data_IF_763271105016
#
_entry.id   IF_763271105016
#
_cell.length_a   1.000
_cell.length_b   1.000
_cell.length_c   1.000
_cell.angle_alpha   90.00
_cell.angle_beta   90.00
_cell.angle_gamma   90.00
#
_symmetry.space_group_name_H-M   'P 1'
#
loop_
_entity.id
_entity.type
_entity.pdbx_description
1 polymer ?
#
# COMPACT_ATOMS: atom_id res chain seq x y z
N UNK A 1 33.99 -57.48 -2.15
CA UNK A 1 34.80 -56.44 -1.31
C UNK A 1 34.13 -54.97 -1.76
N UNK A 2 33.89 -54.73 -3.20
CA UNK A 2 33.88 -53.42 -3.45
C UNK A 2 32.71 -53.10 -3.57
N UNK A 3 31.67 -53.50 -3.31
CA UNK A 3 30.30 -52.93 -2.92
C UNK A 3 30.52 -51.35 -1.77
N UNK A 4 31.04 -51.67 -0.66
CA UNK A 4 31.11 -51.07 0.65
C UNK A 4 32.08 -50.24 0.21
N UNK A 5 32.72 -49.91 -1.03
CA UNK A 5 33.67 -48.30 -1.07
C UNK A 5 33.28 -47.65 -1.78
N UNK A 6 32.17 -48.25 -2.80
CA UNK A 6 31.63 -47.61 -3.64
C UNK A 6 30.16 -46.21 -3.37
N UNK A 7 29.75 -47.68 -2.20
CA UNK A 7 28.70 -46.69 -1.95
C UNK A 7 29.34 -45.91 -0.91
N UNK A 8 30.13 -45.37 -0.04
CA UNK A 8 30.38 -44.62 0.81
C UNK A 8 30.99 -43.05 -0.22
N UNK A 9 31.77 -43.49 -1.20
CA UNK A 9 31.71 -42.25 -2.09
C UNK A 9 30.45 -42.14 -3.06
N UNK A 10 29.71 -42.53 -3.07
CA UNK A 10 28.32 -42.36 -3.31
C UNK A 10 27.48 -41.37 -2.61
N UNK A 11 27.53 -41.88 -1.08
CA UNK A 11 27.32 -41.20 0.14
C UNK A 11 27.75 -39.63 0.11
N UNK A 12 28.39 -39.60 -0.22
CA UNK A 12 29.78 -38.50 0.41
C UNK A 12 29.52 -37.48 -0.75
N UNK A 13 29.15 -37.59 -1.65
CA UNK A 13 27.89 -36.65 -2.81
C UNK A 13 26.75 -36.71 -2.80
N UNK A 14 25.93 -37.36 -2.54
CA UNK A 14 24.55 -37.57 -2.69
C UNK A 14 23.80 -36.70 -1.77
N UNK A 15 24.39 -37.19 -0.38
CA UNK A 15 23.87 -36.44 0.91
C UNK A 15 24.12 -34.76 1.01
N UNK A 16 25.57 -34.20 0.55
CA UNK A 16 25.54 -32.62 0.65
C UNK A 16 24.32 -32.21 -0.33
N UNK A 17 24.48 -32.86 -2.02
CA UNK A 17 23.27 -32.46 -2.49
C UNK A 17 22.06 -32.27 -2.76
N UNK A 18 21.33 -33.01 -1.63
CA UNK A 18 19.82 -33.88 -1.45
C UNK A 18 19.59 -32.52 -0.37
N UNK A 19 20.72 -31.93 0.61
CA UNK A 19 21.00 -30.96 1.58
C UNK A 19 20.47 -29.68 1.17
N UNK A 20 21.44 -29.66 0.28
CA UNK A 20 21.21 -28.15 -0.25
C UNK A 20 20.01 -27.88 -1.46
N UNK A 21 19.55 -28.76 -2.06
CA UNK A 21 18.40 -28.96 -2.75
C UNK A 21 16.86 -28.70 -1.56
N UNK A 22 17.15 -29.03 -0.60
CA UNK A 22 16.38 -29.33 0.46
C UNK A 22 15.99 -28.09 1.04
N UNK A 23 17.39 -27.70 1.59
CA UNK A 23 17.43 -25.74 1.55
C UNK A 23 16.60 -24.66 1.15
N UNK A 24 17.26 -25.04 -0.26
CA UNK A 24 17.04 -24.30 -0.98
C UNK A 24 15.44 -24.17 -1.48
N UNK A 25 14.68 -25.43 -1.99
CA UNK A 25 13.19 -25.59 -1.24
C UNK A 25 12.35 -25.04 -0.30
N UNK A 26 13.14 -24.83 1.01
CA UNK A 26 12.78 -24.02 2.04
C UNK A 26 12.73 -22.86 2.04
N UNK A 27 13.84 -22.45 1.57
CA UNK A 27 14.28 -21.14 1.22
C UNK A 27 12.63 -19.91 0.19
N UNK A 28 12.51 -20.47 -0.81
CA UNK A 28 11.79 -20.69 -1.82
C UNK A 28 10.23 -20.39 -1.65
N UNK A 29 10.02 -21.15 -0.54
CA UNK A 29 8.63 -21.44 -0.10
C UNK A 29 8.78 -20.50 1.15
N UNK A 30 9.55 -19.93 2.12
CA UNK A 30 9.71 -19.12 2.85
C UNK A 30 9.88 -17.69 2.31
N UNK A 31 9.86 -17.50 1.29
CA UNK A 31 10.71 -16.12 0.85
C UNK A 31 9.17 -16.07 -0.09
N UNK A 32 8.31 -16.93 -0.44
CA UNK A 32 7.00 -16.53 -1.58
C UNK A 32 5.99 -16.30 -0.38
N UNK A 33 5.99 -16.55 0.92
CA UNK A 33 5.21 -15.71 2.26
C UNK A 33 5.37 -14.59 2.48
N UNK A 34 6.64 -13.67 1.81
CA UNK A 34 6.94 -12.56 1.72
C UNK A 34 6.33 -11.46 0.97
N UNK A 35 5.06 -11.72 0.20
CA UNK A 35 4.34 -10.89 -0.28
C UNK A 35 3.48 -9.98 0.65
N UNK A 36 4.79 -9.09 1.03
CA UNK A 36 4.21 -7.83 1.02
C UNK A 36 3.83 -7.14 0.32
N UNK A 37 2.47 -7.03 0.06
CA UNK A 37 1.90 -6.09 -0.87
C UNK A 37 1.79 -4.46 -0.44
N UNK A 38 3.16 -4.32 -1.13
CA UNK A 38 2.88 -2.88 -0.78
C UNK A 38 2.16 -2.27 -2.14
N UNK A 39 1.35 -1.54 -1.67
CA UNK A 39 -0.34 -0.47 -2.46
C UNK A 39 0.46 -0.01 -3.45
N UNK A 40 0.96 -0.18 -4.43
CA UNK A 40 1.24 0.82 -5.59
C UNK A 40 -0.70 0.73 -6.17
N UNK A 41 -0.55 2.77 -5.58
CA UNK A 41 -1.57 3.65 -5.58
C UNK A 41 -1.77 4.20 -7.38
N UNK A 42 -1.77 2.78 -8.28
CA UNK A 42 -2.10 3.06 -9.42
C UNK A 42 -3.28 2.50 -9.93
N UNK A 43 -3.68 1.44 -9.51
CA UNK A 43 -4.76 0.30 -9.57
C UNK A 43 -6.01 0.59 -9.06
N UNK A 44 -7.13 0.91 -9.65
CA UNK A 44 -8.56 1.05 -9.46
C UNK A 44 -8.90 -0.09 -8.00
N UNK A 45 -9.83 0.37 -7.16
CA UNK A 45 -9.86 -0.14 -6.11
C UNK A 45 -10.03 -0.79 -4.75
N UNK A 46 -9.97 -1.06 -4.10
CA UNK A 46 -9.82 -1.19 -2.44
C UNK A 46 -8.41 -1.08 -2.12
N UNK A 47 -8.15 0.33 -1.17
CA UNK A 47 -7.09 0.83 -0.37
C UNK A 47 -7.26 1.11 0.69
N UNK A 48 -5.81 0.92 1.29
CA UNK A 48 -5.75 1.12 2.99
C UNK A 48 -4.09 2.60 2.50
N UNK A 49 -4.85 3.51 2.55
CA UNK A 49 -3.44 4.65 2.55
C UNK A 49 -3.19 5.22 3.73
N UNK A 50 -2.04 5.61 4.76
CA UNK A 50 -1.51 6.24 5.33
C UNK A 50 -1.25 7.26 5.15
N UNK A 51 -2.22 8.58 6.13
CA UNK A 51 -0.98 9.59 5.56
C UNK A 51 -1.69 10.91 6.33
N UNK A 52 -1.68 11.82 6.22
CA UNK A 52 -2.08 13.69 7.18
C UNK A 52 -3.10 14.13 6.26
N UNK A 53 -4.28 13.72 7.33
CA UNK A 53 -5.09 14.56 6.86
C UNK A 53 -5.68 15.63 6.62
N UNK A 54 -5.76 16.37 5.84
CA UNK A 54 -5.10 17.89 5.54
C UNK A 54 -6.50 18.90 4.17
N UNK A 55 -6.38 19.80 4.06
CA UNK A 55 -7.31 20.49 3.24
C UNK A 55 -6.06 20.66 1.80
N UNK A 56 -6.87 20.31 0.61
CA UNK A 56 -5.92 20.00 -0.99
C UNK A 56 -5.67 21.54 -1.35
N UNK A 57 -4.17 21.59 -1.47
CA UNK A 57 -3.32 23.13 -1.97
C UNK A 57 -3.74 23.20 -3.49
N UNK A 58 -4.29 24.06 -3.99
CA UNK A 58 -4.58 24.32 -5.26
C UNK A 58 -3.46 24.81 -5.94
N UNK A 59 -3.66 24.00 -6.88
CA UNK A 59 -2.45 24.00 -8.33
C UNK A 59 -2.33 25.29 -8.77
N UNK A 60 -3.11 26.59 -8.91
CA UNK A 60 -2.91 27.58 -9.11
C UNK A 60 -3.01 28.58 -7.73
N UNK A 61 -2.17 29.39 -7.03
CA UNK A 61 -2.31 30.80 -6.16
C UNK A 61 -2.52 31.90 -6.36
N UNK A 62 -2.09 32.18 -7.76
CA UNK A 62 -1.96 33.50 -8.72
C UNK A 62 -3.41 34.62 -8.41
N UNK A 63 -4.62 34.07 -7.99
CA UNK A 63 -5.51 34.30 -7.57
C UNK A 63 -5.91 34.38 -6.46
N UNK A 64 -7.70 35.17 -6.08
CA UNK A 64 -8.34 34.81 -5.02
C UNK A 64 -8.38 33.89 -4.77
N UNK A 65 -8.17 32.92 -3.36
CA UNK A 65 -8.76 31.71 -3.29
C UNK A 65 -10.06 31.76 -2.05
N UNK A 66 -10.90 30.63 -2.12
CA UNK A 66 -12.05 30.97 -1.45
C UNK A 66 -11.59 30.16 -0.08
N UNK A 67 -12.15 29.78 1.22
CA UNK A 67 -11.72 29.84 2.05
C UNK A 67 -12.10 28.36 2.21
N UNK A 68 -12.65 27.31 1.68
CA UNK A 68 -13.45 26.55 1.57
C UNK A 68 -12.56 25.23 1.37
N UNK A 69 -12.16 24.29 2.61
CA UNK A 69 -11.34 23.21 2.52
C UNK A 69 -12.17 22.35 1.86
N UNK A 70 -11.49 22.00 0.44
CA UNK A 70 -11.29 20.93 -0.21
C UNK A 70 -10.43 19.33 0.83
N UNK A 71 -11.49 18.17 1.04
CA UNK A 71 -11.01 16.96 2.25
C UNK A 71 -10.03 16.62 1.24
N UNK A 72 -8.63 16.21 1.87
CA UNK A 72 -7.48 15.14 1.00
C UNK A 72 -6.52 14.38 2.20
N UNK A 73 -6.47 13.36 1.86
CA UNK A 73 -4.85 12.72 2.11
C UNK A 73 -3.54 12.95 1.84
N UNK A 74 -3.06 13.63 2.24
CA UNK A 74 -1.23 13.31 1.58
C UNK A 74 -0.37 12.05 2.71
N UNK A 75 -0.34 11.30 1.55
CA UNK A 75 1.04 9.98 2.04
C UNK A 75 2.21 10.35 2.25
N UNK A 76 3.15 9.21 3.11
CA UNK A 76 4.30 9.87 2.92
C UNK A 76 5.38 10.11 1.61
N UNK A 77 4.69 9.52 0.57
CA UNK A 77 5.59 9.97 -0.72
C UNK A 77 5.34 11.11 -1.11
N UNK A 78 4.20 12.02 -0.42
CA UNK A 78 3.74 13.46 -0.98
C UNK A 78 2.62 13.03 -1.70
N UNK A 79 1.85 12.02 -2.25
CA UNK A 79 0.97 11.93 -2.98
C UNK A 79 -0.23 12.38 -2.59
N UNK A 80 -1.25 13.41 -3.20
CA UNK A 80 -2.21 13.90 -2.94
C UNK A 80 -3.49 12.79 -3.27
N UNK A 81 -4.09 12.67 -2.32
CA UNK A 81 -6.10 12.05 -2.24
C UNK A 81 -7.03 13.03 -2.43
N UNK A 82 -7.66 13.05 -3.09
CA UNK A 82 -9.31 13.55 -2.99
C UNK A 82 -9.88 12.44 -1.95
N UNK A 83 -10.82 13.25 -0.98
CA UNK A 83 -11.74 12.33 -0.10
C UNK A 83 -12.90 12.69 -0.49
N UNK A 84 -13.72 11.39 -0.59
CA UNK A 84 -14.89 11.53 -1.03
C UNK A 84 -15.33 10.14 0.24
N UNK A 85 -17.41 10.59 0.68
CA UNK A 85 -18.11 9.94 1.23
C UNK A 85 -18.64 8.61 0.76
N UNK A 86 -18.38 7.23 0.77
CA UNK A 86 -19.65 6.69 0.41
C UNK A 86 -21.15 6.82 1.00
N UNK A 87 -21.30 7.31 2.15
CA UNK A 87 -22.22 8.04 2.91
C UNK A 87 -22.80 9.22 2.47
N UNK A 88 -24.10 9.27 2.62
CA UNK A 88 -24.78 10.47 1.62
C UNK A 88 -24.68 11.35 2.95
N UNK A 89 -24.59 10.97 4.44
CA UNK A 89 -25.07 11.57 5.27
C UNK A 89 -23.23 11.91 5.72
N UNK A 90 -22.40 11.86 5.13
CA UNK A 90 -20.62 12.23 4.81
C UNK A 90 -20.13 11.58 6.72
N UNK A 91 -20.85 10.83 7.44
CA UNK A 91 -20.79 10.16 8.41
C UNK A 91 -19.25 9.72 8.56
N UNK A 92 -18.02 9.51 7.49
CA UNK A 92 -16.96 8.54 7.55
C UNK A 92 -15.86 9.66 7.24
N UNK A 93 -16.57 10.74 6.37
CA UNK A 93 -15.33 12.28 6.66
C UNK A 93 -15.95 12.99 7.38
N UNK A 94 -16.63 13.08 8.39
CA UNK A 94 -16.76 14.33 8.58
C UNK A 94 -16.37 14.16 10.32
N UNK A 95 -15.21 13.00 10.55
CA UNK A 95 -14.54 12.84 11.85
C UNK A 95 -13.15 12.81 11.61
N UNK A 96 -12.50 13.37 10.33
CA UNK A 96 -11.66 13.48 9.80
C UNK A 96 -10.85 14.22 10.63
N UNK A 97 -9.52 14.13 11.32
CA UNK A 97 -8.75 14.53 12.31
C UNK A 97 -8.06 15.27 11.21
N UNK A 98 -8.28 16.59 10.77
CA UNK A 98 -7.31 17.48 10.02
C UNK A 98 -6.26 18.05 10.80
N UNK A 99 -5.02 17.71 10.45
CA UNK A 99 -3.78 18.19 10.61
C UNK A 99 -2.76 17.01 11.41
N UNK A 100 -3.86 15.82 11.46
CA UNK A 100 -3.27 14.61 12.02
C UNK A 100 -2.70 13.06 10.77
N UNK A 101 -1.96 12.38 11.65
CA UNK A 101 -1.70 11.48 10.54
C UNK A 101 -3.28 10.40 11.27
N UNK A 102 -3.50 9.69 9.65
CA UNK A 102 -4.80 8.41 10.05
C UNK A 102 -4.62 7.54 8.67
N UNK A 103 -5.20 6.25 9.31
CA UNK A 103 -4.99 5.37 8.38
C UNK A 103 -6.58 5.32 7.80
N UNK A 104 -6.88 5.57 6.26
CA UNK A 104 -8.50 5.72 5.46
C UNK A 104 -8.58 4.69 5.06
N UNK A 105 -9.43 3.95 4.61
CA UNK A 105 -9.83 2.54 4.08
C UNK A 105 -11.11 2.72 2.99
N UNK A 106 -10.99 2.51 2.01
CA UNK A 106 -12.30 2.59 1.23
C UNK A 106 -11.69 2.25 -0.61
N UNK A 107 -12.71 2.75 -1.14
CA UNK A 107 -12.28 2.35 -3.01
C UNK A 107 -11.62 3.37 -3.56
N UNK A 108 -9.80 3.23 -4.16
CA UNK A 108 -9.70 4.14 -5.42
C UNK A 108 -9.98 4.26 -5.97
N UNK A 109 -10.56 5.49 -6.62
CA UNK A 109 -10.73 6.00 -8.23
C UNK A 109 -9.69 6.73 -9.17
N UNK A 110 -9.19 6.52 -9.88
CA UNK A 110 -7.79 6.95 -10.69
C UNK A 110 -8.89 8.15 -11.63
N UNK A 111 -7.85 9.68 -11.17
CA UNK A 111 -8.78 10.46 -12.04
C UNK A 111 -7.50 12.06 -11.74
N UNK A 112 -7.76 12.93 -12.26
CA UNK A 112 -7.33 13.88 -12.55
C UNK A 112 -7.99 15.25 -11.71
N UNK A 113 -7.58 16.58 -11.58
CA UNK A 113 -8.37 17.36 -11.28
C UNK A 113 -7.93 18.69 -11.16
N UNK A 114 -8.58 19.62 -12.22
CA UNK A 114 -7.97 20.94 -12.90
C UNK A 114 -7.51 21.62 -11.34
N UNK A 115 -8.19 21.84 -9.94
CA UNK A 115 -8.16 22.27 -8.93
C UNK A 115 -7.16 22.05 -8.28
N UNK A 116 -7.05 20.78 -7.92
CA UNK A 116 -6.16 19.92 -6.94
C UNK A 116 -5.35 19.51 -7.29
N UNK A 117 -4.14 19.06 -6.85
CA UNK A 117 -2.66 17.85 -7.32
C UNK A 117 -2.83 16.53 -7.06
N UNK A 118 -4.03 15.82 -6.97
CA UNK A 118 -4.89 14.75 -6.58
C UNK A 118 -4.32 13.53 -7.49
N UNK A 119 -3.79 12.92 -7.12
CA UNK A 119 -3.75 11.31 -8.35
C UNK A 119 -4.99 10.44 -8.60
N UNK A 120 -6.22 10.76 -7.61
CA UNK A 120 -7.35 10.10 -7.44
C UNK A 120 -8.53 10.75 -6.56
N UNK A 121 -9.16 10.02 -6.14
CA UNK A 121 -10.10 10.00 -5.27
C UNK A 121 -10.68 8.14 -4.10
N UNK A 122 -10.51 8.98 -3.06
CA UNK A 122 -11.01 7.73 -2.20
C UNK A 122 -12.06 8.01 -1.59
N UNK A 123 -12.99 6.70 -1.96
CA UNK A 123 -14.46 6.59 -1.78
C UNK A 123 -14.41 5.90 -0.33
N UNK A 124 -14.37 6.93 0.80
CA UNK A 124 -14.23 6.42 1.86
C UNK A 124 -15.11 5.05 2.54
N UNK A 125 -14.50 4.21 3.37
CA UNK A 125 -15.68 3.46 4.58
C UNK A 125 -15.15 3.58 5.60
N UNK A 126 -14.11 3.79 6.00
CA UNK A 126 -13.77 3.88 7.30
C UNK A 126 -12.02 4.60 7.87
N UNK A 127 -12.45 5.29 8.47
CA UNK A 127 -11.09 6.11 8.84
C UNK A 127 -10.42 6.01 10.57
N UNK A 128 -8.97 5.92 10.81
CA UNK A 128 -8.81 5.24 12.08
C UNK A 128 -7.71 6.29 12.22
N UNK A 129 -7.55 7.57 13.12
CA UNK A 129 -6.78 7.93 13.98
C UNK A 129 -5.62 7.10 14.08
N UNK A 130 -3.93 8.00 14.15
CA UNK A 130 -2.69 7.40 14.48
C UNK A 130 -2.40 7.83 15.36
#
# INVERSE_FOLDING_TARGET
MVKKALHREILLLVVPIAVILLTAVVVVVLQSKSSVWAPSVEQEGSVIVKGTALCLPHKDTSGPQTLACALGIKDEKGQYYAIGDTDSTYKNVSKLPMGKEVEVRGTFVKGDNDIYPTIGTIKVTKVTPL
#
